data_IF_564641630669
#
_entry.id   IF_564641630669
#
_cell.length_a   1.000
_cell.length_b   1.000
_cell.length_c   1.000
_cell.angle_alpha   90.00
_cell.angle_beta   90.00
_cell.angle_gamma   90.00
#
_symmetry.space_group_name_H-M   'P 1'
#
loop_
_entity.id
_entity.type
_entity.pdbx_description
1 polymer ?
#
# COMPACT_ATOMS: atom_id res chain seq x y z
N UNK A 1 -7.11 6.41 -36.70
CA UNK A 1 -6.61 7.15 -35.11
C UNK A 1 -5.88 6.05 -34.73
N UNK A 2 -5.92 4.59 -34.51
CA UNK A 2 -4.91 3.62 -33.52
C UNK A 2 -3.38 4.24 -35.04
N UNK A 3 -3.64 4.13 -36.17
CA UNK A 3 -2.77 3.93 -37.70
C UNK A 3 -2.49 5.95 -37.83
N UNK A 4 -3.17 6.51 -36.64
CA UNK A 4 -2.70 8.39 -36.53
C UNK A 4 -1.74 8.38 -35.78
N UNK A 5 -1.73 7.70 -34.37
CA UNK A 5 -1.10 7.71 -33.55
C UNK A 5 0.29 7.04 -33.66
N UNK A 6 0.22 5.78 -34.51
CA UNK A 6 1.18 5.05 -34.79
C UNK A 6 2.19 5.58 -35.80
N UNK A 7 1.08 6.51 -37.20
CA UNK A 7 2.04 7.46 -37.97
C UNK A 7 2.88 8.36 -37.01
N UNK A 8 2.57 9.00 -36.01
CA UNK A 8 2.77 10.46 -35.29
C UNK A 8 3.85 9.67 -34.20
N UNK A 9 3.98 8.79 -33.90
CA UNK A 9 5.09 7.62 -32.91
C UNK A 9 5.97 7.68 -33.65
N UNK A 10 5.84 7.18 -35.14
CA UNK A 10 6.86 7.01 -36.60
C UNK A 10 7.62 8.04 -36.55
N UNK A 11 6.71 9.17 -36.65
CA UNK A 11 7.83 10.66 -36.70
C UNK A 11 8.40 11.23 -36.11
N UNK A 12 8.53 10.44 -34.45
CA UNK A 12 9.22 11.11 -33.82
C UNK A 12 10.45 10.65 -33.46
N UNK A 13 11.63 11.79 -33.01
CA UNK A 13 12.93 11.75 -33.86
C UNK A 13 13.44 10.53 -32.67
N UNK A 14 14.32 9.58 -32.92
CA UNK A 14 15.04 8.49 -32.08
C UNK A 14 13.76 7.52 -32.17
N UNK A 15 12.99 7.14 -32.90
CA UNK A 15 12.47 6.02 -32.61
C UNK A 15 12.76 5.06 -33.94
N UNK A 16 13.20 4.26 -33.67
CA UNK A 16 13.71 2.80 -34.59
C UNK A 16 12.07 2.22 -34.95
N UNK A 17 11.25 2.17 -34.54
CA UNK A 17 10.16 0.71 -34.87
C UNK A 17 9.20 0.88 -33.68
N UNK A 18 7.82 1.09 -34.42
CA UNK A 18 6.67 0.71 -33.63
C UNK A 18 5.68 -0.35 -34.16
N UNK A 19 5.47 -0.99 -32.94
CA UNK A 19 4.27 -2.09 -32.96
C UNK A 19 3.29 -1.82 -32.40
N UNK A 20 1.82 -2.27 -33.12
CA UNK A 20 0.88 -2.13 -32.07
C UNK A 20 -0.25 -3.47 -32.29
N UNK A 21 -0.71 -3.87 -31.16
CA UNK A 21 -1.74 -5.15 -31.03
C UNK A 21 -2.60 -4.42 -30.70
N UNK A 22 -3.74 -4.78 -31.23
CA UNK A 22 -5.19 -4.01 -30.77
C UNK A 22 -6.08 -5.60 -30.32
N UNK A 23 -6.61 -5.38 -29.40
CA UNK A 23 -7.44 -5.88 -28.91
C UNK A 23 -9.18 -5.75 -28.41
N UNK A 24 -10.13 -6.80 -27.98
CA UNK A 24 -10.64 -6.66 -27.15
C UNK A 24 -10.80 -6.76 -26.00
N UNK A 25 -11.44 -5.32 -25.37
CA UNK A 25 -10.95 -5.59 -23.65
C UNK A 25 -11.27 -6.71 -23.27
N UNK A 26 -11.19 -7.25 -21.91
CA UNK A 26 -11.26 -8.38 -21.55
C UNK A 26 -12.89 -8.51 -20.48
N UNK A 27 -13.23 -7.07 -20.38
CA UNK A 27 -14.03 -7.16 -19.33
C UNK A 27 -15.52 -6.65 -20.46
N UNK A 28 -15.42 -6.82 -21.72
CA UNK A 28 -16.47 -7.32 -22.87
C UNK A 28 -16.72 -8.81 -22.80
N UNK A 29 -16.53 -9.91 -22.65
CA UNK A 29 -16.73 -11.04 -23.17
C UNK A 29 -18.12 -11.77 -22.47
N UNK A 30 -18.25 -10.60 -20.91
CA UNK A 30 -19.22 -10.58 -19.98
C UNK A 30 -20.38 -9.43 -20.53
N UNK A 31 -20.23 -9.01 -21.67
CA UNK A 31 -21.15 -7.51 -21.80
C UNK A 31 -22.18 -7.38 -23.09
N UNK A 32 -23.44 -7.20 -23.07
CA UNK A 32 -24.29 -7.67 -24.31
C UNK A 32 -24.21 -5.80 -25.26
N UNK A 33 -22.57 -5.37 -25.06
CA UNK A 33 -22.60 -4.27 -26.09
C UNK A 33 -22.03 -5.18 -27.46
N UNK A 34 -22.50 -4.21 -28.84
CA UNK A 34 -22.01 -4.12 -29.99
C UNK A 34 -20.37 -4.24 -29.92
N UNK A 35 -19.67 -4.98 -30.51
CA UNK A 35 -18.37 -4.97 -30.75
C UNK A 35 -17.67 -3.56 -31.68
N UNK A 36 -18.68 -2.73 -31.96
CA UNK A 36 -18.39 -1.84 -32.70
C UNK A 36 -18.21 -0.13 -31.84
N UNK A 37 -18.53 -0.06 -30.23
CA UNK A 37 -18.32 0.73 -29.42
C UNK A 37 -16.51 0.90 -29.26
N UNK A 38 -15.49 2.21 -29.51
CA UNK A 38 -14.69 2.99 -28.98
C UNK A 38 -13.93 2.06 -27.76
N UNK A 39 -15.07 2.04 -26.78
CA UNK A 39 -14.22 2.58 -25.48
C UNK A 39 -14.20 0.49 -25.12
N UNK A 40 -14.39 -0.22 -26.36
CA UNK A 40 -14.49 -1.89 -25.95
C UNK A 40 -13.25 -2.37 -26.32
N UNK A 41 -12.54 -1.44 -26.87
CA UNK A 41 -10.90 -1.44 -27.93
C UNK A 41 -9.69 -1.00 -26.77
N UNK A 42 -8.74 -1.86 -26.55
CA UNK A 42 -7.34 -1.47 -26.17
C UNK A 42 -6.15 -1.74 -27.32
N UNK A 43 -5.21 -0.48 -27.21
CA UNK A 43 -4.40 -0.43 -27.99
C UNK A 43 -3.32 -0.71 -27.48
N UNK A 44 -2.12 -1.83 -27.73
CA UNK A 44 -0.82 -1.62 -26.81
C UNK A 44 0.14 -1.70 -27.79
N UNK A 45 0.86 -0.13 -27.74
CA UNK A 45 2.02 0.35 -28.59
C UNK A 45 3.90 0.02 -27.76
N UNK A 46 4.12 -0.62 -28.30
CA UNK A 46 5.72 -0.65 -28.31
C UNK A 46 6.95 -0.03 -29.60
N UNK A 47 7.37 0.48 -28.46
CA UNK A 47 7.98 1.67 -29.33
C UNK A 47 9.98 1.52 -28.98
N UNK A 48 10.38 1.18 -29.83
CA UNK A 48 11.60 0.99 -29.87
C UNK A 48 12.55 2.12 -30.34
N UNK A 49 13.15 2.66 -29.46
CA UNK A 49 14.89 4.35 -30.11
C UNK A 49 15.59 3.21 -30.71
N UNK A 50 16.00 3.99 -31.86
CA UNK A 50 16.81 3.96 -32.09
C UNK A 50 18.41 3.83 -31.71
N UNK A 51 18.57 4.20 -30.46
CA UNK A 51 19.95 4.09 -30.03
C UNK A 51 20.02 4.62 -28.33
N UNK A 52 20.97 4.37 -28.08
CA UNK A 52 21.13 4.92 -26.20
C UNK A 52 21.58 6.51 -26.08
N UNK A 53 21.78 7.30 -27.58
CA UNK A 53 21.95 8.68 -27.09
C UNK A 53 20.29 9.27 -27.13
N UNK A 54 19.53 8.77 -27.63
CA UNK A 54 17.52 9.49 -27.94
C UNK A 54 17.74 10.50 -26.86
N UNK A 55 17.03 11.58 -27.15
CA UNK A 55 16.22 12.47 -26.04
C UNK A 55 15.24 11.78 -25.30
N UNK A 56 15.61 10.98 -24.42
CA UNK A 56 14.52 10.67 -23.35
C UNK A 56 13.45 11.41 -22.94
N UNK A 57 13.32 12.37 -22.54
CA UNK A 57 12.25 13.28 -22.21
C UNK A 57 11.44 14.20 -23.76
N UNK A 58 12.18 14.35 -24.36
CA UNK A 58 11.23 14.43 -25.91
C UNK A 58 10.77 13.53 -26.19
N UNK A 59 11.30 12.39 -26.12
CA UNK A 59 10.79 10.85 -26.45
C UNK A 59 9.37 10.72 -26.02
N UNK A 60 9.64 10.33 -24.38
CA UNK A 60 8.47 10.17 -23.37
C UNK A 60 7.17 11.10 -23.96
N UNK A 61 7.83 12.70 -23.96
CA UNK A 61 6.18 13.80 -23.97
C UNK A 61 5.88 13.16 -25.36
N UNK A 62 6.33 12.83 -26.04
CA UNK A 62 5.86 12.75 -27.94
C UNK A 62 5.04 11.24 -27.88
N UNK A 63 5.58 10.76 -27.28
CA UNK A 63 4.63 9.24 -27.07
C UNK A 63 3.57 9.08 -26.22
N UNK A 64 3.55 9.68 -25.23
CA UNK A 64 2.68 9.83 -24.05
C UNK A 64 1.43 11.08 -25.28
N UNK A 65 1.68 11.92 -25.87
CA UNK A 65 0.77 13.09 -26.18
C UNK A 65 0.15 11.86 -27.43
N UNK A 66 1.14 11.36 -28.30
CA UNK A 66 0.28 10.51 -29.34
C UNK A 66 -0.75 9.36 -28.61
N UNK A 67 -0.69 8.77 -27.72
CA UNK A 67 -1.15 7.94 -27.09
C UNK A 67 -2.62 8.37 -26.39
N UNK A 68 -2.34 9.85 -25.87
CA UNK A 68 -3.71 10.57 -25.45
C UNK A 68 -4.67 11.10 -26.49
N UNK A 69 -3.93 11.14 -27.65
CA UNK A 69 -4.72 11.89 -28.72
C UNK A 69 -5.82 10.66 -29.43
N UNK A 70 -6.02 9.80 -28.69
CA UNK A 70 -6.88 8.54 -28.80
C UNK A 70 -8.40 8.58 -28.42
N UNK A 71 -9.58 7.78 -29.09
CA UNK A 71 -11.00 7.72 -28.88
C UNK A 71 -10.85 5.55 -27.99
N UNK A 72 -9.57 5.08 -28.18
CA UNK A 72 -9.66 3.89 -27.75
C UNK A 72 -8.65 4.00 -26.44
N UNK A 73 -8.94 2.79 -25.35
CA UNK A 73 -7.90 2.64 -24.56
C UNK A 73 -6.62 2.72 -25.03
N UNK A 74 -5.68 3.04 -24.74
CA UNK A 74 -4.15 2.99 -24.78
C UNK A 74 -3.22 2.92 -23.85
N UNK A 75 -2.36 1.91 -24.22
CA UNK A 75 -0.61 1.93 -23.71
C UNK A 75 0.01 1.91 -24.44
N UNK A 76 1.54 2.64 -23.83
CA UNK A 76 2.31 2.20 -24.85
C UNK A 76 3.48 2.36 -23.81
N UNK A 77 4.96 1.41 -24.64
CA UNK A 77 6.07 0.98 -23.88
C UNK A 77 7.09 1.51 -24.80
N UNK A 78 7.89 2.54 -24.19
CA UNK A 78 8.90 2.95 -25.01
C UNK A 78 10.45 2.02 -24.49
N UNK A 79 11.06 1.54 -25.20
CA UNK A 79 12.13 0.90 -24.83
C UNK A 79 13.53 1.65 -25.52
N UNK A 80 14.26 1.75 -25.09
CA UNK A 80 15.42 2.34 -25.34
C UNK A 80 16.77 1.56 -24.94
N UNK A 81 17.64 1.01 -25.93
CA UNK A 81 18.54 -0.17 -25.83
C UNK A 81 19.88 1.03 -24.34
N UNK A 82 20.22 0.85 -23.73
CA UNK A 82 21.49 0.61 -23.17
C UNK A 82 22.64 0.85 -23.80
N UNK A 83 23.68 1.64 -23.11
CA UNK A 83 24.99 2.27 -23.99
C UNK A 83 25.91 0.58 -23.36
N UNK A 84 26.64 0.09 -24.21
CA UNK A 84 27.69 -0.79 -24.20
C UNK A 84 27.63 -0.58 -22.48
N UNK A 85 27.06 -2.22 -21.88
CA UNK A 85 27.40 -2.20 -20.45
C UNK A 85 26.35 -1.25 -19.48
N UNK A 86 25.59 -0.28 -19.76
CA UNK A 86 24.79 0.26 -19.14
C UNK A 86 23.41 -0.41 -19.33
N UNK A 87 22.69 -0.05 -18.83
CA UNK A 87 20.89 -0.50 -18.46
C UNK A 87 20.27 -0.07 -19.56
N UNK A 88 19.30 -1.23 -20.02
CA UNK A 88 18.42 -0.58 -20.86
C UNK A 88 17.51 0.30 -19.68
N UNK A 89 16.20 1.06 -20.75
CA UNK A 89 15.07 1.62 -20.19
C UNK A 89 13.98 1.31 -20.81
N UNK A 90 13.07 1.11 -20.02
CA UNK A 90 11.66 1.34 -20.05
C UNK A 90 10.21 2.45 -19.87
N UNK A 91 9.96 2.68 -20.45
CA UNK A 91 8.77 3.92 -19.97
C UNK A 91 7.53 3.47 -20.50
N UNK A 92 6.52 3.10 -19.18
CA UNK A 92 5.15 2.73 -19.59
C UNK A 92 4.17 3.32 -19.43
N UNK A 93 3.62 3.67 -20.59
CA UNK A 93 1.94 4.61 -20.32
C UNK A 93 1.23 3.95 -20.45
N UNK A 94 0.30 4.11 -19.42
CA UNK A 94 -1.28 3.18 -19.21
C UNK A 94 -2.25 4.28 -18.79
N UNK A 95 -3.32 4.17 -19.37
CA UNK A 95 -4.38 4.87 -18.70
C UNK A 95 -4.52 4.84 -17.08
N UNK A 96 -5.16 5.27 -16.18
CA UNK A 96 -5.23 5.80 -15.17
C UNK A 96 -6.12 4.59 -14.66
N UNK A 97 -5.79 3.72 -13.90
CA UNK A 97 -6.70 2.38 -13.01
C UNK A 97 -7.57 2.92 -12.56
N UNK A 98 -8.49 2.32 -11.95
CA UNK A 98 -9.58 2.67 -11.02
C UNK A 98 -9.18 2.93 -9.30
N UNK A 99 -9.12 4.65 -8.83
CA UNK A 99 -9.04 4.33 -7.55
C UNK A 99 -7.25 4.81 -7.90
N UNK A 100 -6.46 5.14 -9.18
CA UNK A 100 -5.09 5.62 -8.97
C UNK A 100 -5.12 7.37 -8.69
N UNK A 101 -4.77 7.75 -7.99
CA UNK A 101 -4.97 9.38 -7.98
C UNK A 101 -3.51 9.80 -8.40
N UNK A 102 -2.41 9.26 -8.20
CA UNK A 102 -0.51 9.97 -8.53
C UNK A 102 -0.78 9.53 -9.89
N UNK A 103 -0.18 10.33 -11.06
CA UNK A 103 0.42 9.99 -12.24
C UNK A 103 1.69 11.00 -12.39
N UNK A 104 2.26 10.53 -12.72
CA UNK A 104 3.74 10.74 -13.33
C UNK A 104 3.46 11.53 -14.36
N UNK A 105 4.26 13.00 -14.21
CA UNK A 105 4.62 13.76 -15.76
C UNK A 105 6.10 12.57 -16.95
N UNK A 106 5.43 12.84 -17.92
CA UNK A 106 6.76 11.97 -18.94
C UNK A 106 7.69 12.52 -18.75
N UNK A 107 8.39 13.86 -18.43
CA UNK A 107 9.41 14.46 -18.09
C UNK A 107 9.73 13.34 -16.55
N UNK A 108 9.21 13.58 -15.62
CA UNK A 108 9.45 13.05 -14.63
C UNK A 108 9.97 11.77 -14.54
N UNK A 109 9.09 11.22 -15.68
CA UNK A 109 9.36 9.41 -15.45
C UNK A 109 10.81 9.30 -16.32
N UNK A 110 11.23 10.05 -17.38
CA UNK A 110 12.55 10.35 -18.29
C UNK A 110 13.59 10.31 -17.33
N UNK A 111 13.43 11.73 -16.42
CA UNK A 111 14.81 11.98 -15.65
C UNK A 111 14.47 10.45 -14.87
N UNK A 112 13.93 10.38 -14.13
CA UNK A 112 13.74 9.20 -13.06
C UNK A 112 15.11 7.85 -13.89
N UNK A 113 14.34 7.71 -15.15
CA UNK A 113 14.72 7.07 -15.85
C UNK A 113 16.32 6.75 -16.42
N UNK A 114 17.09 8.30 -16.48
CA UNK A 114 17.87 8.31 -17.15
C UNK A 114 18.70 8.49 -15.15
N UNK A 115 18.53 9.12 -14.45
CA UNK A 115 19.75 9.10 -13.28
C UNK A 115 19.51 7.60 -12.64
N UNK A 116 18.71 6.60 -13.15
CA UNK A 116 19.07 4.79 -12.68
C UNK A 116 19.32 4.51 -13.63
N UNK A 117 19.69 4.71 -14.87
CA UNK A 117 20.18 3.74 -15.70
C UNK A 117 22.26 3.45 -16.03
N UNK A 118 22.47 4.41 -14.95
CA UNK A 118 24.06 4.30 -14.95
C UNK A 118 24.34 4.09 -13.63
N UNK A 119 23.60 3.63 -12.58
CA UNK A 119 23.53 2.65 -11.37
C UNK A 119 24.67 1.20 -11.74
N UNK A 120 25.67 1.42 -10.68
CA UNK A 120 26.28 -0.06 -10.94
C UNK A 120 25.39 -1.44 -10.89
N UNK A 121 25.88 -2.32 -11.69
CA UNK A 121 25.19 -3.50 -11.54
C UNK A 121 23.45 -3.64 -12.04
N UNK A 122 23.14 -2.33 -12.89
CA UNK A 122 21.69 -2.22 -13.39
C UNK A 122 21.68 -3.17 -14.87
N UNK A 123 20.82 -3.60 -15.11
CA UNK A 123 20.55 -4.57 -16.17
C UNK A 123 19.46 -3.71 -17.53
N UNK A 124 18.36 -3.70 -16.13
CA UNK A 124 17.19 -3.03 -16.74
C UNK A 124 16.79 -1.77 -15.98
N UNK A 125 16.05 -0.83 -16.20
CA UNK A 125 15.23 0.29 -15.55
C UNK A 125 13.60 0.28 -16.33
N UNK A 126 12.90 0.31 -15.05
CA UNK A 126 11.17 0.53 -15.68
C UNK A 126 10.77 1.44 -14.76
N UNK A 127 9.91 2.47 -15.55
CA UNK A 127 9.44 3.34 -14.78
C UNK A 127 7.86 3.29 -15.56
N UNK A 128 6.90 3.46 -14.98
CA UNK A 128 5.33 3.52 -14.92
C UNK A 128 4.82 4.70 -14.46
N UNK A 129 4.20 5.12 -15.09
CA UNK A 129 2.87 6.25 -15.19
C UNK A 129 2.50 6.43 -14.07
N UNK A 130 1.78 5.57 -13.43
CA UNK A 130 0.42 5.51 -12.31
C UNK A 130 1.00 3.82 -11.14
N UNK A 131 1.04 5.06 -10.33
CA UNK A 131 1.64 4.10 -8.82
C UNK A 131 2.66 3.28 -8.24
N UNK A 132 3.08 2.28 -9.72
CA UNK A 132 3.95 1.50 -9.71
C UNK A 132 5.35 2.09 -9.34
N UNK A 133 6.11 1.77 -8.01
CA UNK A 133 8.00 1.72 -7.81
C UNK A 133 8.48 1.30 -9.03
N UNK A 134 9.74 2.22 -9.29
CA UNK A 134 10.29 2.22 -10.41
C UNK A 134 10.92 0.77 -10.17
N UNK A 135 10.80 -0.08 -11.07
CA UNK A 135 11.71 -1.35 -11.06
C UNK A 135 13.22 -1.29 -11.66
N UNK A 136 14.07 -1.76 -11.11
CA UNK A 136 15.86 -1.96 -11.61
C UNK A 136 15.38 -3.72 -11.31
N UNK A 137 15.98 -4.26 -12.72
CA UNK A 137 16.21 -5.77 -12.58
C UNK A 137 17.88 -5.38 -12.98
N UNK A 138 18.40 -6.43 -11.85
CA UNK A 138 19.75 -6.16 -11.74
C UNK A 138 20.14 -8.00 -12.33
N UNK A 139 21.37 -8.61 -11.84
CA UNK A 139 21.89 -9.81 -12.68
C UNK A 139 21.68 -11.27 -11.61
N UNK A 140 21.91 -10.56 -9.85
CA UNK A 140 22.00 -11.31 -8.79
C UNK A 140 21.36 -10.53 -7.58
N UNK A 141 20.65 -11.04 -6.76
CA UNK A 141 20.31 -10.28 -5.56
C UNK A 141 21.27 -10.17 -4.73
N UNK A 142 22.63 -10.72 -4.39
CA UNK A 142 23.90 -10.20 -4.07
C UNK A 142 24.23 -9.18 -4.33
N UNK A 143 24.07 -8.03 -5.12
CA UNK A 143 24.24 -6.57 -5.69
C UNK A 143 22.77 -5.95 -4.74
N UNK A 144 21.99 -6.36 -3.83
CA UNK A 144 20.98 -5.77 -3.30
C UNK A 144 21.38 -4.47 -2.01
N UNK A 145 22.09 -5.10 -1.40
CA UNK A 145 22.99 -3.95 -0.61
C UNK A 145 23.74 -2.68 -1.03
N UNK A 146 24.51 -3.49 -1.75
CA UNK A 146 25.24 -2.08 -2.76
C UNK A 146 24.39 -0.72 -2.98
N UNK A 147 23.30 -1.50 -4.10
CA UNK A 147 22.26 -0.86 -4.46
C UNK A 147 21.54 0.16 -3.78
N UNK A 148 20.81 -0.96 -2.90
CA UNK A 148 20.23 -0.12 -2.04
C UNK A 148 20.88 1.34 -1.26
N UNK A 149 21.96 0.86 -1.02
CA UNK A 149 22.95 2.16 -0.22
C UNK A 149 23.12 3.18 -1.69
N UNK A 150 23.47 2.90 -2.53
CA UNK A 150 23.73 3.79 -3.78
C UNK A 150 22.36 4.68 -3.93
N UNK A 151 21.39 3.58 -4.03
CA UNK A 151 19.41 4.35 -4.37
C UNK A 151 19.47 5.62 -3.30
N UNK A 152 19.61 4.86 -2.48
CA UNK A 152 19.71 5.78 -0.44
C UNK A 152 20.21 7.09 -1.30
N UNK A 153 21.38 6.91 -1.73
CA UNK A 153 22.37 8.58 -1.40
C UNK A 153 21.76 9.31 -3.11
N UNK A 154 21.00 9.21 -3.75
CA UNK A 154 20.04 10.14 -4.95
C UNK A 154 19.38 10.92 -3.67
N UNK A 155 19.92 12.62 -4.64
CA UNK A 155 18.71 13.47 -4.43
C UNK A 155 17.47 13.15 -3.84
N UNK A 156 16.97 12.94 -4.78
CA UNK A 156 15.15 12.64 -5.62
C UNK A 156 14.57 11.49 -4.88
N UNK A 157 15.22 10.87 -4.38
CA UNK A 157 15.06 9.17 -4.09
C UNK A 157 14.26 9.14 -2.81
N UNK A 158 12.77 8.61 -2.56
CA UNK A 158 12.14 9.42 -1.54
C UNK A 158 10.70 10.42 -1.91
N UNK A 159 11.17 10.30 -2.86
CA UNK A 159 10.04 11.96 -3.59
C UNK A 159 9.78 11.79 -5.22
N UNK A 160 9.33 12.37 -5.45
CA UNK A 160 8.35 12.48 -6.96
C UNK A 160 7.94 11.09 -7.77
N UNK A 161 9.28 11.38 -8.77
CA UNK A 161 9.08 10.00 -9.66
C UNK A 161 10.04 8.50 -8.84
N UNK A 162 10.81 8.91 -7.56
CA UNK A 162 11.27 7.75 -7.31
C UNK A 162 11.11 7.78 -5.47
N UNK A 163 9.53 8.05 -5.06
CA UNK A 163 9.19 7.62 -4.05
C UNK A 163 9.27 6.14 -3.30
N UNK A 164 9.82 5.14 -4.01
CA UNK A 164 10.33 4.17 -3.28
C UNK A 164 10.55 3.12 -5.22
N UNK A 165 11.26 2.20 -5.19
CA UNK A 165 11.90 1.42 -5.84
C UNK A 165 11.90 0.00 -5.46
N UNK A 166 11.82 -0.92 -6.61
CA UNK A 166 11.52 -2.28 -6.60
C UNK A 166 13.04 -3.05 -7.21
N UNK A 167 13.68 -3.48 -6.65
CA UNK A 167 15.21 -4.23 -7.45
C UNK A 167 14.26 -5.67 -7.61
N UNK A 168 14.86 -6.16 -8.93
CA UNK A 168 14.44 -7.87 -9.15
C UNK A 168 15.68 -8.34 -9.60
N UNK A 169 15.43 -9.92 -9.11
CA UNK A 169 16.45 -10.64 -9.80
C UNK A 169 16.01 -11.39 -10.31
N UNK A 170 16.37 -11.79 -11.37
CA UNK A 170 15.51 -13.30 -12.54
C UNK A 170 16.28 -14.47 -11.76
N UNK A 171 15.44 -15.31 -11.63
CA UNK A 171 15.58 -16.95 -11.37
C UNK A 171 16.26 -17.40 -12.54
N UNK A 172 17.31 -18.38 -12.47
CA UNK A 172 18.19 -19.19 -13.24
C UNK A 172 17.10 -19.80 -13.61
N UNK A 173 16.46 -20.07 -14.84
CA UNK A 173 15.54 -20.94 -15.46
C UNK A 173 14.20 -21.23 -14.64
N UNK A 174 13.72 -20.25 -13.75
CA UNK A 174 12.38 -20.24 -13.11
C UNK A 174 11.28 -19.03 -13.56
N UNK A 175 10.25 -19.06 -13.46
CA UNK A 175 9.36 -17.82 -14.16
C UNK A 175 9.11 -17.17 -12.55
N UNK A 176 9.87 -17.49 -12.28
CA UNK A 176 9.40 -16.50 -10.45
C UNK A 176 10.99 -16.00 -10.29
N UNK A 177 11.50 -14.75 -10.25
CA UNK A 177 12.41 -13.77 -9.83
C UNK A 177 12.63 -13.42 -8.48
N UNK A 178 13.82 -13.11 -7.77
CA UNK A 178 13.06 -12.43 -6.19
C UNK A 178 13.41 -11.14 -6.66
N UNK A 179 12.26 -10.49 -5.88
CA UNK A 179 12.12 -9.36 -5.77
C UNK A 179 12.33 -8.37 -4.53
N UNK A 180 12.94 -7.13 -4.41
CA UNK A 180 12.90 -6.20 -2.86
C UNK A 180 12.67 -4.88 -3.41
N UNK A 181 11.21 -4.73 -3.02
CA UNK A 181 10.93 -2.91 -2.73
C UNK A 181 11.49 -2.32 -1.27
N UNK A 182 12.22 -1.20 -1.64
CA UNK A 182 12.98 -0.10 -0.78
C UNK A 182 12.59 0.95 -0.73
N UNK A 183 12.33 1.74 0.16
CA UNK A 183 12.29 3.33 0.43
C UNK A 183 13.46 3.95 1.14
N UNK A 184 13.22 5.02 1.10
CA UNK A 184 14.41 5.83 1.92
C UNK A 184 14.53 5.00 3.40
N UNK A 185 14.33 4.46 3.79
CA UNK A 185 14.29 4.01 5.20
C UNK A 185 13.63 2.80 5.39
N UNK A 186 12.95 1.77 4.13
CA UNK A 186 12.54 0.34 4.77
C UNK A 186 13.16 -0.53 3.68
N UNK A 187 13.43 -1.32 3.86
CA UNK A 187 13.88 -2.43 4.68
C UNK A 187 15.30 -1.80 5.26
N UNK A 188 15.58 -1.96 6.54
CA UNK A 188 16.96 -1.37 7.16
C UNK A 188 17.82 -2.31 6.49
N UNK A 189 19.03 -1.64 6.50
CA UNK A 189 20.34 -1.96 5.73
C UNK A 189 20.35 -3.60 6.57
N UNK A 190 20.28 -4.12 7.50
CA UNK A 190 20.10 -5.40 8.15
C UNK A 190 19.49 -6.28 7.63
N UNK A 191 18.26 -6.13 7.58
CA UNK A 191 17.34 -6.57 6.70
C UNK A 191 17.45 -6.90 5.23
N UNK A 192 18.30 -5.91 4.81
CA UNK A 192 18.64 -5.72 2.98
C UNK A 192 19.31 -7.26 2.67
N UNK A 193 20.79 -7.09 3.67
CA UNK A 193 21.71 -7.51 3.10
C UNK A 193 21.12 -8.80 3.73
N UNK A 194 20.44 -9.19 4.69
CA UNK A 194 19.62 -10.94 5.18
C UNK A 194 18.83 -11.38 4.02
N UNK A 195 17.85 -10.60 3.39
CA UNK A 195 17.13 -11.00 2.12
C UNK A 195 18.22 -10.98 1.08
N UNK A 196 19.29 -10.25 1.07
CA UNK A 196 20.39 -10.66 -0.09
C UNK A 196 20.78 -12.07 0.15
N UNK A 197 21.43 -12.36 1.19
CA UNK A 197 21.68 -14.09 1.65
C UNK A 197 21.04 -15.03 1.39
N UNK A 198 19.46 -14.86 1.97
CA UNK A 198 18.62 -15.84 1.92
C UNK A 198 18.14 -16.23 0.25
N UNK A 199 18.09 -14.92 -0.54
CA UNK A 199 18.14 -15.47 -1.95
C UNK A 199 18.85 -15.74 -2.46
N UNK A 200 20.13 -16.01 -2.17
CA UNK A 200 21.07 -16.74 -2.58
C UNK A 200 21.47 -18.03 -2.40
N UNK A 201 20.54 -18.66 -1.11
CA UNK A 201 20.34 -19.59 -0.35
C UNK A 201 20.13 -20.55 -1.71
N UNK A 202 20.75 -22.01 -1.84
CA UNK A 202 20.01 -22.70 -2.32
C UNK A 202 18.91 -24.08 -1.57
N UNK A 203 18.45 -23.52 -0.69
CA UNK A 203 16.87 -24.19 -0.43
C UNK A 203 15.99 -22.94 -0.70
N UNK A 204 16.47 -21.95 -1.10
CA UNK A 204 15.58 -20.79 -1.55
C UNK A 204 14.80 -20.25 -3.12
N UNK A 205 13.90 -20.57 -3.53
CA UNK A 205 13.68 -20.41 -4.71
C UNK A 205 13.10 -19.19 -5.17
N UNK A 206 12.90 -18.48 -4.48
CA UNK A 206 12.74 -17.15 -4.37
C UNK A 206 11.91 -16.20 -3.03
N UNK A 207 12.43 -14.97 -3.38
CA UNK A 207 12.23 -14.35 -1.78
C UNK A 207 11.37 -12.69 -2.38
N UNK A 208 9.87 -12.15 -1.91
CA UNK A 208 9.58 -11.03 -2.07
C UNK A 208 9.02 -10.55 -0.94
N UNK A 209 9.74 -8.87 -1.66
CA UNK A 209 9.51 -8.63 -0.23
C UNK A 209 8.77 -7.13 -0.96
N UNK A 210 7.46 -6.64 -0.22
CA UNK A 210 6.53 -5.75 -1.03
C UNK A 210 7.28 -4.01 -0.59
N UNK A 211 7.67 -4.05 0.44
CA UNK A 211 8.35 -2.67 0.46
C UNK A 211 7.18 -2.12 1.41
N UNK A 212 7.09 -0.93 1.11
CA UNK A 212 5.96 0.31 1.43
C UNK A 212 5.29 0.23 0.24
N UNK A 213 3.61 0.21 0.23
CA UNK A 213 2.95 0.68 -0.67
C UNK A 213 2.16 1.78 -0.35
N UNK A 214 2.94 3.05 -0.99
CA UNK A 214 2.31 4.35 -0.85
C UNK A 214 1.17 4.14 -1.39
N UNK A 215 0.49 3.47 -1.98
CA UNK A 215 -1.10 3.28 -2.52
C UNK A 215 -2.06 3.21 -1.58
N UNK A 216 -1.98 2.60 -0.52
CA UNK A 216 -2.62 2.02 0.18
C UNK A 216 -2.53 2.71 1.39
N UNK A 217 -3.45 2.88 2.52
CA UNK A 217 -3.74 3.18 3.93
C UNK A 217 -2.49 2.85 4.53
N UNK A 218 -1.46 3.99 5.00
CA UNK A 218 -0.54 3.78 5.64
C UNK A 218 -1.18 2.93 7.52
N UNK A 219 -2.47 3.11 7.59
CA UNK A 219 -3.68 2.47 8.60
C UNK A 219 -3.55 0.94 8.40
N UNK A 220 -3.85 0.57 7.24
CA UNK A 220 -3.88 -0.84 7.05
C UNK A 220 -3.17 -2.00 6.58
N UNK A 221 -2.04 -0.74 5.96
CA UNK A 221 -0.96 -1.91 5.34
C UNK A 221 0.22 -2.26 6.39
N UNK A 222 0.48 -3.44 6.30
CA UNK A 222 2.01 -4.43 6.63
C UNK A 222 2.70 -4.68 5.74
N UNK A 223 4.16 -4.51 5.51
CA UNK A 223 4.87 -4.74 4.86
C UNK A 223 4.92 -6.84 4.59
N UNK A 224 5.31 -7.32 4.00
CA UNK A 224 5.18 -8.92 3.33
C UNK A 224 6.05 -9.10 2.85
N UNK A 225 6.48 -10.27 3.45
CA UNK A 225 8.01 -11.08 3.17
C UNK A 225 7.58 -12.67 2.50
N UNK A 226 7.76 -12.99 1.30
CA UNK A 226 7.24 -14.21 0.76
C UNK A 226 8.61 -14.92 0.42
N UNK A 227 8.53 -16.66 1.16
CA UNK A 227 9.44 -16.56 0.68
C UNK A 227 9.11 -18.27 0.23
N UNK A 228 9.72 -18.86 -0.93
CA UNK A 228 9.44 -20.08 -1.87
C UNK A 228 10.83 -20.46 -1.60
N UNK A 229 10.53 -22.07 -1.34
CA UNK A 229 11.48 -23.23 -1.00
C UNK A 229 11.61 -23.95 -2.13
N UNK A 230 12.70 -24.95 -1.67
CA UNK A 230 12.70 -26.21 -2.86
C UNK A 230 11.88 -27.10 -2.35
N UNK A 231 12.34 -27.16 -1.02
CA UNK A 231 12.06 -28.77 -0.08
C UNK A 231 11.48 -28.67 1.18
N UNK A 232 10.25 -29.16 1.27
CA UNK A 232 9.23 -29.07 2.41
C UNK A 232 9.95 -28.81 3.95
N UNK A 233 10.97 -29.43 4.27
CA UNK A 233 11.82 -29.57 5.48
C UNK A 233 12.34 -28.13 5.21
N UNK A 234 12.49 -26.96 4.30
CA UNK A 234 13.34 -26.21 4.49
C UNK A 234 12.32 -25.02 4.86
N UNK A 235 10.77 -25.34 4.73
CA UNK A 235 10.01 -24.22 5.02
C UNK A 235 9.79 -23.91 6.89
N UNK A 236 10.53 -25.17 7.77
CA UNK A 236 10.62 -24.83 8.87
C UNK A 236 11.75 -24.05 9.48
N UNK A 237 12.84 -25.07 8.53
CA UNK A 237 14.05 -24.12 8.55
C UNK A 237 14.35 -22.52 8.19
N UNK A 238 13.91 -22.17 7.30
CA UNK A 238 13.83 -20.93 6.54
C UNK A 238 12.92 -19.75 7.70
N UNK A 239 11.85 -20.39 8.33
CA UNK A 239 10.57 -19.93 9.21
C UNK A 239 11.40 -19.78 10.28
N UNK A 240 12.29 -20.88 10.61
CA UNK A 240 12.80 -20.36 12.40
C UNK A 240 13.51 -19.32 12.06
N UNK A 241 14.46 -19.21 10.54
CA UNK A 241 15.62 -18.07 10.21
C UNK A 241 15.35 -16.59 10.69
N UNK A 242 14.08 -16.72 10.33
CA UNK A 242 13.21 -15.50 10.15
C UNK A 242 12.20 -15.00 11.51
N UNK A 243 12.24 -15.91 12.42
CA UNK A 243 12.31 -15.48 13.27
C UNK A 243 12.86 -15.24 14.81
N UNK A 244 14.13 -15.62 14.05
CA UNK A 244 15.24 -15.26 15.09
C UNK A 244 16.15 -14.15 14.67
N UNK A 245 15.70 -13.28 13.75
CA UNK A 245 15.92 -11.78 13.29
C UNK A 245 16.19 -10.85 14.62
N UNK A 246 16.28 -10.28 14.79
CA UNK A 246 16.97 -9.01 15.77
C UNK A 246 16.14 -7.29 15.94
N UNK A 247 15.80 -7.07 16.30
CA UNK A 247 14.88 -5.82 16.41
C UNK A 247 15.82 -5.00 15.06
N UNK A 248 17.22 -4.78 15.46
CA UNK A 248 18.28 -3.89 14.73
C UNK A 248 17.75 -4.11 13.16
N UNK A 249 17.21 -5.67 12.62
CA UNK A 249 17.45 -5.79 11.08
C UNK A 249 15.61 -5.51 11.21
N UNK A 250 14.48 -6.00 11.94
CA UNK A 250 13.36 -5.73 11.90
C UNK A 250 12.61 -4.48 11.69
N UNK A 251 12.90 -3.90 12.94
CA UNK A 251 12.74 -2.66 13.00
C UNK A 251 12.47 -1.75 12.11
N UNK A 252 12.02 -0.88 11.99
CA UNK A 252 11.82 0.61 11.17
C UNK A 252 10.97 1.53 11.56
N UNK A 253 11.25 2.84 12.26
CA UNK A 253 11.05 3.62 12.96
C UNK A 253 9.61 4.07 11.76
N UNK A 254 8.43 4.52 12.98
CA UNK A 254 7.23 4.85 11.88
C UNK A 254 6.55 3.89 11.13
N UNK A 255 6.94 2.38 10.89
CA UNK A 255 6.46 1.18 9.93
C UNK A 255 6.32 0.06 10.86
N UNK A 256 5.36 -0.67 10.93
CA UNK A 256 4.76 -2.12 11.43
C UNK A 256 5.59 -2.86 10.95
N UNK A 257 5.77 -3.88 12.10
CA UNK A 257 7.12 -4.92 11.75
C UNK A 257 6.48 -5.96 10.65
N UNK A 258 6.96 -6.18 9.81
CA UNK A 258 6.57 -7.19 8.42
C UNK A 258 6.08 -8.66 8.77
N UNK A 259 5.42 -8.80 8.22
CA UNK A 259 4.57 -10.04 8.18
C UNK A 259 5.56 -10.99 7.17
N UNK A 260 5.69 -12.38 7.63
CA UNK A 260 6.25 -13.65 6.31
C UNK A 260 5.37 -14.62 5.91
N UNK A 261 5.30 -15.23 4.81
CA UNK A 261 5.45 -16.60 4.44
C UNK A 261 6.35 -17.02 3.89
N UNK A 262 5.96 -18.48 4.37
CA UNK A 262 7.57 -19.48 4.04
C UNK A 262 6.24 -20.76 3.28
N UNK A 263 6.73 -21.03 2.20
CA UNK A 263 5.75 -22.12 1.31
C UNK A 263 6.81 -22.92 0.58
N UNK A 264 6.65 -24.20 0.04
CA UNK A 264 6.81 -24.72 -1.33
C UNK A 264 6.79 -24.49 -2.56
N UNK A 265 7.32 -24.46 -3.02
CA UNK A 265 7.79 -24.29 -4.90
C UNK A 265 7.12 -25.53 -5.56
N UNK A 266 6.64 -25.38 -6.86
CA UNK A 266 5.90 -24.15 -7.47
C UNK A 266 4.50 -24.54 -6.30
N UNK A 267 3.61 -23.25 -6.36
CA UNK A 267 2.25 -23.08 -5.35
C UNK A 267 1.09 -23.90 -6.39
N UNK A 268 1.23 -25.15 -7.24
CA UNK A 268 0.54 -25.49 -8.23
C UNK A 268 0.16 -26.83 -7.45
N UNK A 269 -1.00 -26.35 -6.26
CA UNK A 269 -2.17 -27.26 -6.04
C UNK A 269 -3.23 -26.58 -5.55
N UNK A 270 -4.41 -26.68 -5.76
CA UNK A 270 -5.53 -26.83 -4.56
C UNK A 270 -5.32 -27.66 -3.21
N UNK A 271 -4.36 -28.20 -2.77
CA UNK A 271 -4.45 -28.58 -1.81
C UNK A 271 -3.24 -28.32 -1.01
N UNK A 272 -2.99 -26.85 -0.45
CA UNK A 272 -1.96 -25.93 -0.11
C UNK A 272 -1.06 -26.91 1.04
N UNK A 273 0.45 -27.19 0.56
CA UNK A 273 1.54 -27.27 1.40
C UNK A 273 1.56 -26.66 2.26
N UNK A 274 2.04 -27.10 3.44
CA UNK A 274 1.74 -26.73 4.60
C UNK A 274 3.01 -24.77 4.71
N UNK A 275 2.10 -24.02 4.96
CA UNK A 275 2.47 -22.35 4.76
C UNK A 275 2.80 -21.97 6.26
N UNK A 276 3.70 -21.58 6.48
CA UNK A 276 4.46 -20.91 7.94
C UNK A 276 4.35 -19.41 7.83
N UNK A 277 3.34 -19.22 8.51
CA UNK A 277 3.19 -17.19 8.84
C UNK A 277 3.89 -16.93 10.29
N UNK A 278 3.83 -15.52 10.23
CA UNK A 278 4.57 -15.00 11.27
C UNK A 278 5.02 -13.82 10.79
N UNK A 279 5.92 -13.28 12.17
CA UNK A 279 6.28 -11.64 11.88
C UNK A 279 7.81 -12.03 12.24
N UNK A 280 8.58 -10.91 11.31
CA UNK A 280 10.17 -10.75 11.07
C UNK A 280 10.11 -10.88 13.01
N UNK A 281 11.40 -11.69 13.41
CA UNK A 281 11.91 -11.42 14.49
C UNK A 281 11.46 -11.88 15.51
N UNK A 282 9.65 -12.41 15.52
CA UNK A 282 8.97 -12.84 16.47
C UNK A 282 8.63 -14.68 16.24
N UNK A 283 8.41 -15.34 17.61
CA UNK A 283 8.23 -16.86 17.41
C UNK A 283 6.90 -16.94 16.53
N UNK A 284 7.36 -17.91 15.94
CA UNK A 284 5.96 -18.58 15.12
C UNK A 284 4.55 -18.84 16.36
N UNK A 285 3.60 -17.90 15.83
CA UNK A 285 2.42 -18.00 16.42
C UNK A 285 2.29 -17.15 17.58
N UNK A 286 3.05 -15.69 17.54
CA UNK A 286 2.87 -14.68 18.04
C UNK A 286 1.41 -13.96 17.51
N UNK A 287 1.13 -13.57 18.36
CA UNK A 287 -0.11 -12.85 17.98
C UNK A 287 0.07 -11.45 17.24
N UNK A 288 -0.60 -11.22 16.41
CA UNK A 288 -0.50 -9.87 15.62
C UNK A 288 0.26 -8.74 16.57
N UNK A 289 1.14 -8.18 16.37
CA UNK A 289 1.90 -6.82 16.77
C UNK A 289 0.58 -5.57 16.85
N UNK A 290 0.80 -4.71 17.41
CA UNK A 290 -0.15 -3.45 17.67
C UNK A 290 0.53 -2.49 17.24
N UNK A 291 1.16 -2.42 16.24
CA UNK A 291 2.13 -1.63 15.71
C UNK A 291 1.41 -0.63 14.26
N UNK A 292 0.42 -0.94 14.00
CA UNK A 292 -0.42 -0.50 12.99
C UNK A 292 -0.24 1.19 12.98
N UNK A 293 -0.04 1.69 13.98
CA UNK A 293 -0.58 2.99 14.28
C UNK A 293 0.68 3.86 14.41
N UNK A 294 2.28 3.40 14.14
CA UNK A 294 2.74 4.74 14.85
C UNK A 294 3.81 5.59 13.35
N UNK A 295 2.79 5.69 12.06
CA UNK A 295 3.61 6.37 11.41
C UNK A 295 2.67 7.47 9.97
N UNK A 296 1.44 8.42 10.69
CA UNK A 296 1.33 9.02 9.98
C UNK A 296 2.39 10.43 9.34
N UNK A 297 2.30 10.83 8.27
CA UNK A 297 2.61 12.28 8.18
C UNK A 297 1.31 13.01 8.39
N UNK A 298 1.78 13.75 9.49
CA UNK A 298 0.47 14.76 10.25
C UNK A 298 0.00 14.17 11.00
N UNK A 299 0.30 13.12 11.58
CA UNK A 299 -0.45 12.71 13.25
C UNK A 299 0.75 13.73 13.89
N UNK A 300 0.19 14.20 14.76
CA UNK A 300 1.46 15.04 15.75
C UNK A 300 1.41 14.11 16.72
N UNK A 301 2.70 13.21 17.32
CA UNK A 301 2.79 12.49 18.11
C UNK A 301 1.70 13.29 19.35
N UNK A 302 0.98 12.31 20.39
CA UNK A 302 0.38 13.19 21.49
C UNK A 302 1.17 13.46 22.18
N UNK A 303 1.46 14.89 22.29
CA UNK A 303 2.30 15.77 23.14
C UNK A 303 2.43 15.14 24.91
N UNK A 304 3.84 14.92 25.22
CA UNK A 304 4.07 14.62 26.27
C UNK A 304 3.06 15.71 27.37
N UNK A 305 1.99 14.98 28.04
CA UNK A 305 1.17 16.02 28.86
C UNK A 305 1.90 16.27 30.00
N UNK A 306 1.66 17.76 30.54
CA UNK A 306 2.34 17.70 32.11
C UNK A 306 1.15 16.61 33.13
N UNK A 307 1.40 15.81 33.92
CA UNK A 307 0.64 15.70 34.97
C UNK A 307 -0.66 15.72 35.25
N UNK A 308 -0.60 17.18 35.67
CA UNK A 308 -1.94 18.05 35.50
C UNK A 308 -2.68 18.63 34.47
N UNK A 309 -2.20 18.47 32.99
CA UNK A 309 -2.68 18.75 31.59
C UNK A 309 -3.62 17.64 31.27
N UNK A 310 -2.63 16.18 32.06
CA UNK A 310 -3.42 14.67 31.38
C UNK A 310 -4.61 14.43 32.37
N UNK A 311 -4.56 14.87 33.70
CA UNK A 311 -5.72 14.99 34.41
C UNK A 311 -6.89 15.95 33.60
N UNK A 312 -6.82 16.70 33.14
CA UNK A 312 -7.72 17.82 32.99
C UNK A 312 -8.17 17.27 31.35
N UNK A 313 -7.26 16.72 30.56
CA UNK A 313 -7.69 16.25 28.86
C UNK A 313 -8.57 14.61 29.22
N UNK A 314 -8.33 13.94 30.38
CA UNK A 314 -9.17 12.63 30.56
C UNK A 314 -10.53 13.33 31.43
N UNK A 315 -10.20 14.25 32.00
CA UNK A 315 -11.86 14.71 32.33
C UNK A 315 -12.49 15.45 31.15
N UNK A 316 -12.20 16.11 30.69
CA UNK A 316 -12.54 16.39 29.09
C UNK A 316 -12.96 15.51 28.22
N UNK A 317 -12.55 14.18 27.86
CA UNK A 317 -12.75 13.33 27.12
C UNK A 317 -13.79 12.64 27.57
N UNK A 318 -13.87 12.03 29.29
CA UNK A 318 -14.71 11.78 29.67
C UNK A 318 -16.37 12.59 29.63
N UNK A 319 -16.35 14.20 29.53
CA UNK A 319 -17.40 14.35 29.84
C UNK A 319 -18.17 14.71 28.59
N UNK A 320 -16.93 14.73 26.96
CA UNK A 320 -17.44 14.42 26.03
C UNK A 320 -18.11 13.07 25.29
N UNK A 321 -17.13 11.89 25.53
CA UNK A 321 -17.81 10.33 25.52
C UNK A 321 -19.12 10.20 26.01
N UNK A 322 -19.40 10.92 27.37
CA UNK A 322 -20.92 10.67 27.90
C UNK A 322 -21.80 11.83 27.65
N UNK A 323 -21.56 12.51 27.14
CA UNK A 323 -22.21 13.80 26.32
C UNK A 323 -22.73 13.01 24.94
N UNK A 324 -21.78 12.79 24.23
CA UNK A 324 -21.84 11.98 23.03
C UNK A 324 -22.90 10.85 23.03
N UNK A 325 -22.93 10.36 23.82
CA UNK A 325 -23.68 8.94 24.51
C UNK A 325 -25.49 9.11 24.89
N UNK A 326 -25.25 10.24 25.95
CA UNK A 326 -26.12 10.60 25.80
C UNK A 326 -27.47 11.16 24.70
N UNK A 327 -26.70 12.36 24.26
CA UNK A 327 -26.76 13.11 22.89
C UNK A 327 -27.75 12.30 22.00
N UNK A 328 -27.13 10.72 21.37
CA UNK A 328 -27.61 9.75 20.94
C UNK A 328 -28.76 8.92 21.56
N UNK A 329 -29.10 9.04 22.89
CA UNK A 329 -30.01 8.55 23.88
C UNK A 329 -31.05 9.30 23.37
N UNK A 330 -31.34 10.87 23.46
CA UNK A 330 -31.68 11.99 23.38
C UNK A 330 -32.06 11.91 21.82
N UNK A 331 -31.66 11.76 20.76
CA UNK A 331 -31.89 11.59 19.24
C UNK A 331 -32.60 10.21 18.87
N UNK A 332 -32.21 9.11 19.50
CA UNK A 332 -33.33 7.80 19.15
C UNK A 332 -34.51 8.07 20.56
N UNK A 333 -34.73 9.32 21.22
CA UNK A 333 -35.92 9.34 21.92
C UNK A 333 -35.87 8.84 23.41
N UNK A 334 -35.38 7.21 23.66
CA UNK A 334 -35.02 6.67 25.05
C UNK A 334 -33.71 7.01 25.27
N UNK A 335 -32.98 7.25 26.06
CA UNK A 335 -31.33 6.53 26.62
C UNK A 335 -31.74 5.49 27.45
N UNK A 336 -30.13 4.67 27.14
CA UNK A 336 -29.83 3.34 27.59
C UNK A 336 -28.79 3.73 28.79
N UNK A 337 -28.54 2.84 29.61
CA UNK A 337 -27.35 2.63 30.39
C UNK A 337 -26.06 2.59 29.96
N UNK A 338 -25.68 4.43 29.88
CA UNK A 338 -24.58 4.41 29.01
C UNK A 338 -23.31 4.23 30.16
N UNK A 339 -21.95 3.06 29.85
CA UNK A 339 -20.99 3.07 30.61
C UNK A 339 -19.91 3.55 30.16
N UNK A 340 -19.36 4.65 30.75
CA UNK A 340 -18.13 5.37 30.64
C UNK A 340 -17.26 5.00 31.56
N UNK A 341 -15.87 4.43 31.17
CA UNK A 341 -15.02 4.08 32.19
C UNK A 341 -13.70 5.04 31.33
N UNK A 342 -12.35 4.98 32.37
CA UNK A 342 -11.42 5.15 32.52
C UNK A 342 -10.23 3.69 32.03
N UNK A 343 -9.68 3.71 31.02
CA UNK A 343 -9.15 2.30 31.37
C UNK A 343 -7.63 2.81 30.46
N UNK A 344 -6.73 1.77 31.01
CA UNK A 344 -5.59 1.58 30.90
C UNK A 344 -5.45 1.71 29.03
N UNK A 345 -4.18 2.38 28.60
CA UNK A 345 -3.95 2.01 26.65
C UNK A 345 -3.26 0.55 26.92
N UNK A 346 -3.55 -0.04 25.37
CA UNK A 346 -2.79 -1.00 25.05
C UNK A 346 -1.27 -0.40 24.87
N UNK A 347 -0.49 -0.57 25.64
CA UNK A 347 0.73 -0.09 25.72
C UNK A 347 1.72 0.01 26.83
N UNK A 348 0.57 0.16 28.30
CA UNK A 348 1.50 0.58 29.49
C UNK A 348 0.36 2.03 30.30
N UNK A 349 1.43 3.04 30.88
CA UNK A 349 0.69 3.63 32.07
C UNK A 349 0.23 4.83 31.26
N UNK A 350 -0.49 4.64 30.34
CA UNK A 350 -1.37 6.12 29.56
C UNK A 350 -2.84 5.87 29.84
N UNK A 351 -3.80 6.45 29.77
CA UNK A 351 -5.17 6.36 30.24
C UNK A 351 -6.24 6.60 29.03
N UNK A 352 -6.89 5.86 28.87
CA UNK A 352 -8.38 6.76 27.68
C UNK A 352 -9.66 6.51 28.07
N UNK A 353 -10.20 7.23 27.64
CA UNK A 353 -11.70 7.23 28.41
C UNK A 353 -12.14 6.28 26.81
N UNK A 354 -12.76 5.06 27.51
CA UNK A 354 -13.86 3.91 26.75
C UNK A 354 -15.68 4.40 27.24
N UNK A 355 -16.89 4.84 26.30
CA UNK A 355 -17.79 4.51 26.57
C UNK A 355 -18.59 3.60 25.44
N UNK A 356 -19.46 2.69 26.33
CA UNK A 356 -20.76 2.49 25.36
C UNK A 356 -21.81 2.40 26.18
N UNK A 357 -23.24 2.22 25.34
CA UNK A 357 -24.19 2.56 25.60
C UNK A 357 -25.25 1.73 24.84
N UNK A 358 -26.18 0.44 24.98
CA UNK A 358 -27.10 0.04 23.90
C UNK A 358 -28.43 0.69 24.48
N UNK A 359 -29.02 1.33 23.23
CA UNK A 359 -30.45 2.07 23.70
C UNK A 359 -31.65 1.02 23.48
N UNK A 360 -32.27 0.94 23.89
CA UNK A 360 -33.21 0.03 23.75
C UNK A 360 -34.58 0.33 22.90
N UNK A 361 -34.54 0.80 21.90
CA UNK A 361 -35.03 1.49 20.99
C UNK A 361 -36.64 0.62 20.71
N UNK A 362 -36.71 -0.64 21.09
CA UNK A 362 -37.53 -1.72 20.97
C UNK A 362 -38.85 -1.25 22.35
N UNK A 363 -38.15 -0.89 23.00
CA UNK A 363 -39.25 -0.64 24.13
C UNK A 363 -39.90 0.50 23.44
N UNK A 364 -40.07 1.05 22.48
CA UNK A 364 -40.75 2.50 22.43
C UNK A 364 -40.88 2.65 21.17
N UNK A 365 -40.42 1.62 19.87
CA UNK A 365 -40.62 1.37 18.39
C UNK A 365 -40.44 0.19 18.03
N UNK A 366 -41.04 -0.42 16.92
CA UNK A 366 -41.25 -1.83 16.37
C UNK A 366 -40.24 -1.76 15.18
N UNK A 367 -39.13 -0.87 15.19
CA UNK A 367 -38.42 -0.74 14.40
C UNK A 367 -36.54 -0.08 15.08
N UNK A 368 -35.95 -0.36 15.20
CA UNK A 368 -34.70 0.52 15.26
C UNK A 368 -34.13 1.44 14.17
N UNK A 369 -34.53 1.68 12.70
CA UNK A 369 -34.25 2.23 11.38
C UNK A 369 -34.20 3.75 11.38
N UNK A 370 -35.51 4.13 12.54
CA UNK A 370 -35.56 5.72 12.34
C UNK A 370 -34.72 5.90 13.26
N UNK A 371 -34.61 5.52 14.55
CA UNK A 371 -33.70 6.02 15.68
C UNK A 371 -32.16 5.94 15.41
N UNK A 372 -31.83 4.84 14.32
CA UNK A 372 -30.55 5.18 13.74
C UNK A 372 -30.23 6.02 12.28
N UNK A 373 -30.90 6.29 11.66
CA UNK A 373 -30.88 7.07 11.13
C UNK A 373 -30.88 8.50 11.41
N UNK A 374 -31.80 9.19 12.57
CA UNK A 374 -32.14 10.39 13.25
C UNK A 374 -30.16 10.46 14.41
N UNK A 375 -29.84 9.37 14.90
CA UNK A 375 -28.92 9.86 15.73
C UNK A 375 -27.42 9.93 14.43
N UNK A 376 -27.30 9.37 13.25
CA UNK A 376 -26.31 9.19 12.16
C UNK A 376 -26.44 10.65 11.48
N UNK A 377 -27.31 11.16 10.94
CA UNK A 377 -27.78 12.53 10.46
C UNK A 377 -27.23 13.41 11.62
N UNK A 378 -27.59 13.34 13.07
CA UNK A 378 -26.94 14.52 13.84
C UNK A 378 -25.53 14.36 13.89
N UNK A 379 -24.56 12.88 13.65
CA UNK A 379 -23.62 13.26 13.58
C UNK A 379 -23.04 13.94 12.10
N UNK A 380 -23.41 13.97 11.25
CA UNK A 380 -23.59 14.43 10.19
C UNK A 380 -23.39 15.85 9.94
N UNK A 381 -24.84 16.34 10.76
CA UNK A 381 -24.75 17.52 10.57
C UNK A 381 -23.15 18.52 11.72
N UNK A 382 -22.99 17.49 12.80
CA UNK A 382 -21.42 18.04 13.16
C UNK A 382 -20.21 17.77 12.89
N UNK A 383 -21.19 17.56 11.17
CA UNK A 383 -19.62 17.24 10.62
C UNK A 383 -18.66 16.02 10.61
N UNK A 384 -19.25 14.53 11.14
CA UNK A 384 -18.75 13.55 11.70
C UNK A 384 -18.53 12.88 10.44
N UNK A 385 -17.68 12.01 9.39
CA UNK A 385 -18.00 11.48 8.67
C UNK A 385 -18.16 9.81 8.64
N UNK A 386 -18.56 8.72 7.92
CA UNK A 386 -18.97 8.03 7.76
C UNK A 386 -17.57 7.62 7.59
N UNK A 387 -16.17 6.55 7.75
CA UNK A 387 -15.06 6.20 7.92
C UNK A 387 -15.06 4.26 7.19
N UNK A 388 -16.15 4.05 7.44
CA UNK A 388 -16.17 2.20 7.67
C UNK A 388 -17.69 1.50 7.53
N UNK A 389 -17.55 0.34 6.87
CA UNK A 389 -18.78 -0.66 7.62
C UNK A 389 -18.09 -2.06 7.27
N UNK A 390 -18.20 -2.71 9.20
CA UNK A 390 -18.14 -3.81 9.12
C UNK A 390 -19.45 -4.90 9.66
N UNK A 391 -19.35 -5.61 8.86
CA UNK A 391 -20.07 -6.51 9.76
C UNK A 391 -21.67 -5.97 10.18
N UNK A 392 -22.27 -4.98 9.42
CA UNK A 392 -23.60 -4.39 10.06
C UNK A 392 -22.89 -3.33 11.18
N UNK A 393 -21.80 -3.04 11.34
CA UNK A 393 -21.64 -2.03 12.46
C UNK A 393 -20.97 -0.91 11.41
N UNK A 394 -21.74 0.46 11.45
CA UNK A 394 -21.11 1.52 11.30
C UNK A 394 -19.98 2.38 11.70
N UNK A 395 -18.86 2.59 11.14
CA UNK A 395 -17.91 3.68 11.98
C UNK A 395 -18.22 5.02 11.55
N UNK A 396 -17.38 6.14 12.10
CA UNK A 396 -17.77 7.56 12.05
C UNK A 396 -16.32 7.81 12.51
N UNK A 397 -15.21 8.59 11.85
CA UNK A 397 -14.51 9.38 12.21
C UNK A 397 -14.90 11.11 12.58
N UNK A 398 -14.14 11.55 13.43
CA UNK A 398 -14.32 12.99 13.78
C UNK A 398 -13.26 14.19 13.56
N UNK A 399 -13.67 14.91 12.57
CA UNK A 399 -12.50 15.72 12.04
C UNK A 399 -11.51 16.66 12.68
N UNK A 400 -11.70 16.57 14.47
CA UNK A 400 -10.92 17.90 15.23
C UNK A 400 -10.40 15.91 15.96
N UNK A 401 -9.87 14.81 15.54
CA UNK A 401 -9.45 13.85 16.53
C UNK A 401 -10.06 13.53 17.71
N UNK A 402 -10.84 14.17 18.03
CA UNK A 402 -11.50 14.02 19.45
C UNK A 402 -11.64 12.98 20.19
N UNK A 403 -11.96 11.90 19.56
CA UNK A 403 -12.48 10.49 19.07
C UNK A 403 -11.32 9.29 18.48
N UNK A 404 -11.18 8.15 18.94
CA UNK A 404 -9.92 7.51 18.16
C UNK A 404 -10.75 6.39 17.49
N UNK A 405 -12.27 5.95 17.86
CA UNK A 405 -13.55 5.30 17.49
C UNK A 405 -14.50 5.26 17.78
N UNK A 406 -15.63 5.67 16.62
CA UNK A 406 -16.77 5.84 16.90
C UNK A 406 -17.54 4.93 15.95
N UNK A 407 -18.59 4.17 16.97
CA UNK A 407 -19.70 3.03 16.16
C UNK A 407 -20.73 3.04 16.43
N UNK A 408 -21.51 2.61 15.45
CA UNK A 408 -22.77 2.05 15.49
C UNK A 408 -23.54 0.94 14.96
N UNK A 409 -24.53 0.25 15.98
CA UNK A 409 -24.64 -0.60 15.34
C UNK A 409 -26.36 -1.12 15.81
N UNK A 410 -27.40 -1.49 14.71
CA UNK A 410 -28.38 -2.28 14.89
C UNK A 410 -28.17 -3.62 15.47
N UNK A 411 -28.73 -4.42 17.17
CA UNK A 411 -28.94 -5.35 17.35
C UNK A 411 -30.30 -5.66 18.05
N UNK A 412 -30.11 -7.11 18.26
CA UNK A 412 -31.53 -7.21 19.19
C UNK A 412 -31.73 -6.95 20.01
N UNK A 413 -30.98 -6.26 20.98
CA UNK A 413 -31.63 -5.50 22.23
C UNK A 413 -31.67 -3.76 21.83
N UNK A 414 -31.34 -3.33 20.55
CA UNK A 414 -31.23 -1.88 20.33
C UNK A 414 -30.34 -1.57 19.60
N UNK A 415 -30.12 -0.23 19.49
CA UNK A 415 -28.97 0.31 18.73
C UNK A 415 -27.74 0.35 19.72
N UNK A 416 -26.67 -0.32 19.60
CA UNK A 416 -25.26 -0.07 20.26
C UNK A 416 -24.37 0.84 19.44
N UNK A 417 -23.63 1.81 20.73
CA UNK A 417 -22.98 2.61 20.32
C UNK A 417 -21.67 2.30 21.15
N UNK A 418 -20.62 2.65 20.69
CA UNK A 418 -19.21 2.85 21.41
C UNK A 418 -18.66 3.57 20.81
N UNK A 419 -17.98 4.42 21.65
CA UNK A 419 -16.60 5.57 21.75
C UNK A 419 -15.68 5.28 22.39
N UNK A 420 -14.25 5.85 21.50
CA UNK A 420 -12.94 5.90 22.89
C UNK A 420 -12.54 6.82 22.07
N UNK A 421 -12.49 7.83 22.73
CA UNK A 421 -10.85 8.87 23.07
C UNK A 421 -9.84 8.42 23.01
N UNK A 422 -8.79 9.06 22.09
CA UNK A 422 -7.58 8.65 22.15
C UNK A 422 -7.30 8.72 23.42
N UNK A 423 -5.50 7.76 23.57
CA UNK A 423 -4.58 7.81 24.90
C UNK A 423 -3.82 9.07 25.20
N UNK A 424 -4.43 9.18 26.78
CA UNK A 424 -3.23 10.19 27.31
C UNK A 424 -2.07 9.72 27.76
N UNK A 425 -1.35 10.45 27.61
CA UNK A 425 -0.05 9.85 28.01
C UNK A 425 0.14 11.07 29.20
N UNK A 426 0.35 10.28 30.40
CA UNK A 426 1.32 11.24 31.65
C UNK A 426 2.70 10.90 31.68
N UNK A 427 3.54 11.52 32.25
CA UNK A 427 4.91 11.25 32.24
C UNK A 427 5.55 11.24 34.17
#
# INVERSE_FOLDING_TARGET
MVDEALTEIRATPGVASVTADIRVSDGFAQSDKSPTAPDLWDAHFTVQADDSNVDVPALAVSVDSAAQNGTVSMSSVVRIPGEKGGADVSLSFSPPGIGVITSLDPEQMADAAVALRDLPGTLSVSVFQHGEPVGIEVESASVWADLTTTVRALPDFGSGALPAITLTSPADGSSEGSSLTIDPTSPGTGLVRFLAELSTDLAVTSVYFDGVDNRKDSAAWRPNLRVRVAALGDVEDVAGLLTELDDSQTQVDGLPLASFDVSLAPATATDSPETLTGYLGLPLGSAEPDDRLAGLPGATPPAVVDPADATTRIAGDLALVTALLDAAGDEAGIRGPASVTTTTCTGGSDEQVTGSVVIPIFEIADSADEAFDAITTAWEISGFSRSDRAMGTDFYSVPDGSLETLSIRGTAAGISINATAPCVRSR
#
